data_IF_820822718661
#
_entry.id   IF_820822718661
#
_cell.length_a   1.000
_cell.length_b   1.000
_cell.length_c   1.000
_cell.angle_alpha   90.00
_cell.angle_beta   90.00
_cell.angle_gamma   90.00
#
_symmetry.space_group_name_H-M   'P 1'
#
loop_
_entity.id
_entity.type
_entity.pdbx_description
1 polymer ?
#
# COMPACT_ATOMS: atom_id res chain seq x y z
N UNK A 1 11.92 25.97 -1.06
CA UNK A 1 11.37 25.39 -2.18
C UNK A 1 12.52 24.56 -2.50
N UNK A 2 13.50 25.11 -3.09
CA UNK A 2 14.91 24.65 -3.58
C UNK A 2 15.48 23.88 -2.41
N UNK A 3 15.63 23.18 -1.55
CA UNK A 3 15.76 22.24 -0.93
C UNK A 3 15.34 20.73 -1.38
N UNK A 4 14.14 20.72 -1.44
CA UNK A 4 13.43 19.25 -2.27
C UNK A 4 13.34 19.17 -3.40
N UNK A 5 14.05 19.83 -4.46
CA UNK A 5 14.35 20.12 -5.52
C UNK A 5 15.81 19.57 -6.34
N UNK A 6 16.62 19.97 -5.36
CA UNK A 6 17.93 19.64 -5.11
C UNK A 6 18.61 18.50 -5.69
N UNK A 7 17.39 17.56 -4.96
CA UNK A 7 17.87 15.61 -5.53
C UNK A 7 17.73 15.70 -7.20
N UNK A 8 17.44 16.50 -7.47
CA UNK A 8 17.32 16.14 -9.14
C UNK A 8 18.31 16.75 -9.85
N UNK A 9 19.24 17.52 -8.97
CA UNK A 9 20.05 17.75 -9.47
C UNK A 9 21.56 16.64 -9.35
N UNK A 10 21.28 15.57 -8.85
CA UNK A 10 21.63 14.30 -8.73
C UNK A 10 21.84 13.52 -10.30
N UNK A 11 23.10 13.63 -11.12
CA UNK A 11 23.24 13.08 -12.48
C UNK A 11 22.41 11.59 -12.21
N UNK A 12 22.42 10.35 -11.29
CA UNK A 12 21.46 9.25 -11.80
C UNK A 12 20.16 9.82 -11.84
N UNK A 13 19.99 10.65 -11.09
CA UNK A 13 18.58 11.17 -10.42
C UNK A 13 18.06 11.82 -11.91
N UNK A 14 18.79 12.54 -12.01
CA UNK A 14 18.42 13.31 -13.49
C UNK A 14 17.70 12.55 -14.56
N UNK A 15 19.02 11.60 -14.82
CA UNK A 15 19.19 10.56 -16.21
C UNK A 15 17.94 9.35 -15.60
N UNK A 16 17.41 9.11 -14.36
CA UNK A 16 16.26 8.22 -14.69
C UNK A 16 15.27 8.89 -14.52
N UNK A 17 14.96 10.55 -14.40
CA UNK A 17 13.88 11.05 -14.67
C UNK A 17 13.61 11.85 -16.42
N UNK A 18 14.72 12.07 -16.97
CA UNK A 18 14.45 12.68 -18.16
C UNK A 18 13.25 11.94 -19.32
N UNK A 19 13.29 10.82 -19.07
CA UNK A 19 12.11 10.04 -19.86
C UNK A 19 11.28 9.46 -19.46
N UNK A 20 10.35 9.40 -19.94
CA UNK A 20 9.24 8.89 -19.82
C UNK A 20 9.28 7.28 -20.55
N UNK A 21 9.83 6.29 -19.73
CA UNK A 21 10.04 4.44 -20.00
C UNK A 21 8.89 4.13 -19.27
N UNK A 22 8.49 4.94 -18.40
CA UNK A 22 7.50 3.75 -17.50
C UNK A 22 5.96 3.87 -18.53
N UNK A 23 5.45 4.57 -18.97
CA UNK A 23 4.32 4.49 -19.78
C UNK A 23 3.11 4.18 -19.35
N UNK A 24 2.63 5.24 -17.91
CA UNK A 24 1.70 4.82 -16.85
C UNK A 24 0.53 4.93 -17.43
N UNK A 25 0.56 5.82 -18.74
CA UNK A 25 -0.70 5.40 -19.23
C UNK A 25 -1.47 4.31 -19.82
N UNK A 26 -0.70 3.52 -20.14
CA UNK A 26 -1.09 2.20 -20.57
C UNK A 26 -1.51 1.05 -19.86
N UNK A 27 -1.10 1.38 -18.31
CA UNK A 27 -1.83 0.62 -17.45
C UNK A 27 -3.14 1.03 -17.35
N UNK A 28 -4.20 -0.06 -17.17
CA UNK A 28 -6.09 0.50 -17.51
C UNK A 28 -6.16 0.36 -19.09
N UNK A 29 -5.20 0.49 -19.92
CA UNK A 29 -5.67 0.13 -21.33
C UNK A 29 -5.24 -1.35 -21.61
N UNK A 30 -4.44 -1.85 -21.11
CA UNK A 30 -4.29 -3.18 -21.95
C UNK A 30 -3.44 -4.16 -20.40
N UNK A 31 -3.45 -5.17 -20.18
CA UNK A 31 -2.82 -6.27 -19.48
C UNK A 31 -1.38 -5.68 -19.09
N UNK A 32 -0.92 -4.83 -18.04
CA UNK A 32 0.69 -5.03 -17.97
C UNK A 32 0.73 -5.25 -16.11
N UNK A 33 2.20 -5.44 -16.02
CA UNK A 33 2.61 -5.67 -14.41
C UNK A 33 3.37 -5.11 -14.29
N UNK A 34 3.65 -3.89 -13.74
CA UNK A 34 4.82 -2.91 -13.06
C UNK A 34 5.32 -3.12 -11.59
N UNK A 35 6.55 -3.38 -11.71
CA UNK A 35 7.21 -3.61 -10.50
C UNK A 35 7.93 -2.79 -10.24
N UNK A 36 7.77 -2.50 -8.48
CA UNK A 36 8.76 -1.27 -8.50
C UNK A 36 9.60 -1.72 -6.94
N UNK A 37 10.45 -1.72 -7.40
CA UNK A 37 11.24 -2.53 -6.48
C UNK A 37 12.45 -1.42 -5.59
N UNK A 38 12.24 -1.30 -4.52
CA UNK A 38 12.81 -0.02 -3.55
C UNK A 38 13.77 -1.04 -2.29
N UNK A 39 14.90 -0.43 -2.54
CA UNK A 39 15.70 -1.38 -1.48
C UNK A 39 15.17 -0.37 -0.36
N UNK A 40 15.65 -1.82 1.05
CA UNK A 40 15.07 -1.66 2.23
C UNK A 40 15.84 -0.79 3.33
N UNK A 41 17.25 -0.78 2.50
CA UNK A 41 18.32 0.01 3.18
C UNK A 41 18.34 1.21 3.41
N UNK A 42 17.66 1.90 2.47
CA UNK A 42 17.60 2.72 1.67
C UNK A 42 16.31 3.73 1.88
N UNK A 43 16.29 4.74 2.38
CA UNK A 43 14.84 4.99 2.36
C UNK A 43 14.90 6.67 1.72
N UNK A 44 16.11 7.00 1.52
CA UNK A 44 16.42 8.48 0.54
C UNK A 44 15.46 8.51 -0.84
N UNK A 45 15.34 7.42 -1.47
CA UNK A 45 14.64 7.85 -2.48
C UNK A 45 13.30 7.53 -2.95
N UNK A 46 12.56 7.05 -1.65
CA UNK A 46 11.37 6.60 -1.07
C UNK A 46 10.40 7.45 -1.66
N UNK A 47 10.72 8.80 -1.73
CA UNK A 47 10.04 10.14 -2.67
C UNK A 47 9.54 10.22 -4.10
N UNK A 48 10.67 9.41 -4.64
CA UNK A 48 10.49 8.86 -5.95
C UNK A 48 9.06 7.99 -6.43
N UNK A 49 9.12 7.26 -5.25
CA UNK A 49 7.83 5.96 -5.34
C UNK A 49 6.77 6.81 -5.19
N UNK A 50 6.81 7.07 -3.96
CA UNK A 50 5.34 8.39 -3.63
C UNK A 50 5.08 9.11 -4.92
N UNK A 51 6.23 9.92 -5.70
CA UNK A 51 5.93 10.34 -7.02
C UNK A 51 4.95 9.25 -7.74
N UNK A 52 5.68 8.46 -8.21
CA UNK A 52 4.97 6.97 -9.14
C UNK A 52 3.65 7.08 -8.86
N UNK A 53 3.72 6.35 -7.79
CA UNK A 53 1.97 6.40 -7.08
C UNK A 53 1.02 7.62 -7.53
N UNK A 54 1.57 8.69 -7.13
CA UNK A 54 0.93 10.00 -7.31
C UNK A 54 0.31 10.09 -8.70
N UNK A 55 1.52 10.25 -9.92
CA UNK A 55 1.38 10.64 -10.99
C UNK A 55 0.48 8.74 -11.57
N UNK A 56 0.62 7.77 -11.50
CA UNK A 56 -0.19 6.81 -11.69
C UNK A 56 -1.93 6.89 -11.51
N UNK A 57 -1.83 6.89 -10.37
CA UNK A 57 -3.34 7.31 -9.58
C UNK A 57 -4.09 8.32 -10.65
N UNK A 58 -3.41 9.36 -10.73
CA UNK A 58 -3.91 10.80 -11.05
C UNK A 58 -4.11 10.51 -13.22
N UNK A 59 -3.12 9.72 -13.54
CA UNK A 59 -3.52 9.46 -14.62
C UNK A 59 -4.35 8.33 -15.15
N UNK A 60 -4.41 7.58 -13.95
CA UNK A 60 -5.65 6.61 -14.27
C UNK A 60 -6.91 6.92 -14.08
N UNK A 61 -6.97 7.94 -13.20
CA UNK A 61 -7.75 9.17 -12.70
C UNK A 61 -8.65 9.65 -14.40
N UNK A 62 -7.20 10.48 -14.91
CA UNK A 62 -8.00 11.09 -16.18
C UNK A 62 -8.26 10.18 -17.34
N UNK A 63 -7.51 9.06 -17.54
CA UNK A 63 -8.12 8.32 -18.52
C UNK A 63 -9.42 7.70 -18.23
N UNK A 64 -9.58 7.35 -17.17
CA UNK A 64 -10.80 7.05 -16.66
C UNK A 64 -12.45 7.75 -16.92
N UNK A 65 -12.12 8.89 -16.29
CA UNK A 65 -13.02 10.51 -16.41
C UNK A 65 -12.99 11.15 -17.72
N UNK A 66 -12.08 11.22 -18.49
CA UNK A 66 -11.86 12.05 -19.91
C UNK A 66 -12.26 10.62 -21.33
N UNK A 67 -11.55 9.76 -21.20
CA UNK A 67 -11.23 8.53 -22.12
C UNK A 67 -12.05 7.27 -22.22
N UNK A 68 -12.35 7.22 -20.35
CA UNK A 68 -13.65 6.01 -20.68
C UNK A 68 -14.77 6.15 -19.81
N UNK A 69 -15.32 7.24 -20.05
CA UNK A 69 -16.68 7.45 -19.81
C UNK A 69 -16.71 6.79 -17.97
N UNK A 70 -15.96 7.26 -16.97
CA UNK A 70 -16.07 7.34 -15.75
C UNK A 70 -15.09 5.93 -15.32
N UNK A 71 -14.97 5.05 -16.44
CA UNK A 71 -14.63 3.28 -15.77
C UNK A 71 -13.34 3.23 -16.63
N UNK A 72 -12.30 2.62 -16.02
CA UNK A 72 -11.05 2.17 -17.03
C UNK A 72 -12.01 0.50 -17.90
N UNK A 73 -10.95 0.25 -18.64
CA UNK A 73 -11.30 -1.29 -19.64
C UNK A 73 -10.98 -2.28 -18.89
N UNK A 74 -9.60 -1.81 -18.30
CA UNK A 74 -8.59 -3.04 -17.40
C UNK A 74 -8.43 -2.58 -16.24
N UNK A 75 -9.21 -3.08 -15.07
CA UNK A 75 -8.85 -2.66 -13.96
C UNK A 75 -7.56 -2.74 -13.47
N UNK A 76 -6.95 -1.91 -13.19
CA UNK A 76 -5.63 -2.11 -12.14
C UNK A 76 -5.83 -2.10 -11.01
N UNK A 77 -4.63 -3.26 -10.18
CA UNK A 77 -4.67 -3.13 -9.12
C UNK A 77 -3.27 -2.53 -8.35
N UNK A 78 -3.05 -2.23 -7.35
CA UNK A 78 -2.44 -1.42 -6.89
C UNK A 78 -1.57 -2.25 -5.70
N UNK A 79 -1.09 -3.11 -5.66
CA UNK A 79 -0.59 -3.88 -4.19
C UNK A 79 0.76 -3.54 -3.31
N UNK A 80 0.26 -2.60 -2.48
CA UNK A 80 1.37 -1.59 -2.00
C UNK A 80 1.77 -2.62 -0.55
N UNK A 81 2.81 -3.14 -1.00
CA UNK A 81 3.87 -4.06 0.18
C UNK A 81 4.56 -2.76 0.77
N UNK A 82 4.90 -3.38 1.73
CA UNK A 82 5.33 -2.04 3.32
C UNK A 82 5.06 -1.02 3.10
N UNK A 83 3.88 -0.35 2.98
CA UNK A 83 2.94 1.13 2.73
C UNK A 83 3.82 1.86 3.32
N UNK A 84 4.04 1.83 4.27
CA UNK A 84 4.64 2.46 5.44
C UNK A 84 5.42 3.09 5.32
N UNK A 85 6.41 2.86 4.06
CA UNK A 85 7.76 3.07 3.50
C UNK A 85 7.61 4.18 2.17
N UNK A 86 6.22 3.94 1.46
CA UNK A 86 5.96 4.65 0.09
C UNK A 86 5.70 6.05 -0.01
N UNK A 87 5.96 6.74 1.07
CA UNK A 87 5.89 8.34 1.10
C UNK A 87 4.82 9.35 0.47
N UNK A 88 3.88 8.62 0.33
CA UNK A 88 2.75 8.64 -0.18
C UNK A 88 1.91 10.19 0.47
N UNK A 89 1.46 11.33 -0.18
CA UNK A 89 0.66 12.33 0.44
C UNK A 89 -0.84 11.64 1.01
N UNK A 90 -0.65 11.64 2.38
CA UNK A 90 -1.74 10.84 3.07
C UNK A 90 -3.30 11.89 2.29
N UNK A 91 -3.71 12.76 2.53
CA UNK A 91 -4.47 13.42 1.99
C UNK A 91 -5.27 13.33 0.63
N UNK A 92 -4.14 13.34 -0.47
CA UNK A 92 -4.21 12.75 -1.69
C UNK A 92 -4.24 10.92 -1.67
N UNK A 93 -3.98 10.60 -1.21
CA UNK A 93 -4.60 9.19 -1.05
C UNK A 93 -5.90 8.17 -0.27
N UNK A 94 -6.08 9.51 1.02
CA UNK A 94 -7.27 9.27 1.24
C UNK A 94 -8.31 9.24 0.47
N UNK A 95 -8.28 10.73 -0.05
CA UNK A 95 -9.48 11.18 -1.01
C UNK A 95 -9.40 10.27 -2.48
N UNK A 96 -8.49 9.37 -2.89
CA UNK A 96 -8.31 9.18 -4.14
C UNK A 96 -8.77 7.47 -3.77
N UNK A 97 -8.27 6.59 -2.95
CA UNK A 97 -8.82 5.68 -2.19
C UNK A 97 -10.68 5.38 -1.72
N UNK A 98 -11.08 6.20 -1.54
CA UNK A 98 -12.65 7.07 -1.56
C UNK A 98 -13.32 6.47 -2.56
N UNK A 99 -13.04 6.80 -3.84
CA UNK A 99 -13.27 7.48 -5.47
C UNK A 99 -12.86 6.44 -6.08
N UNK A 100 -11.36 5.47 -5.86
CA UNK A 100 -11.35 4.50 -7.03
C UNK A 100 -11.60 3.66 -7.72
N UNK A 101 -12.70 3.21 -6.68
CA UNK A 101 -13.42 1.76 -6.77
C UNK A 101 -14.61 1.96 -8.15
N UNK A 102 -15.27 3.05 -8.36
CA UNK A 102 -15.87 3.45 -9.33
C UNK A 102 -14.95 3.79 -10.81
N UNK A 103 -13.62 3.35 -10.86
CA UNK A 103 -13.05 3.69 -12.00
C UNK A 103 -12.51 2.28 -12.41
N UNK A 104 -12.55 1.41 -11.36
CA UNK A 104 -12.20 0.14 -11.90
C UNK A 104 -10.10 0.21 -11.55
N UNK A 105 -10.55 0.67 -10.14
CA UNK A 105 -8.79 0.95 -9.49
C UNK A 105 -8.96 0.66 -7.82
N UNK A 106 -8.31 -0.14 -7.77
CA UNK A 106 -8.12 -1.17 -6.00
C UNK A 106 -6.84 -1.22 -5.85
N UNK A 107 -7.00 -1.66 -4.48
CA UNK A 107 -5.71 -1.01 -3.66
C UNK A 107 -5.79 -2.40 -2.20
N UNK A 108 -4.67 -3.03 -2.28
CA UNK A 108 -4.13 -3.74 -1.31
C UNK A 108 -2.87 -3.14 -0.52
N UNK A 109 -3.40 -2.45 0.94
CA UNK A 109 -2.22 -2.10 1.04
C UNK A 109 -1.92 -3.32 2.63
N UNK A 110 -0.74 -3.05 2.34
CA UNK A 110 0.07 -4.11 3.20
C UNK A 110 0.72 -3.33 4.86
N UNK A 111 0.83 -3.81 5.51
CA UNK A 111 1.17 -2.96 7.15
C UNK A 111 2.06 -4.25 7.95
N UNK A 112 2.84 -3.93 8.49
CA UNK A 112 3.12 -5.28 9.38
C UNK A 112 2.17 -4.88 10.77
N UNK A 113 2.12 -3.72 10.93
CA UNK A 113 1.03 -3.01 12.50
C UNK A 113 0.39 -1.98 12.31
N UNK A 114 -1.02 -2.18 13.39
CA UNK A 114 -1.72 -1.11 13.19
C UNK A 114 -1.25 0.11 13.96
N UNK A 115 0.09 0.15 14.89
CA UNK A 115 0.84 1.18 14.94
C UNK A 115 1.62 2.07 13.56
N UNK A 116 1.52 1.19 13.02
CA UNK A 116 2.49 1.88 11.48
C UNK A 116 1.43 3.23 11.16
N UNK A 117 0.01 2.35 10.81
CA UNK A 117 -1.16 3.76 10.53
C UNK A 117 -1.77 4.39 11.40
N UNK A 118 -1.40 4.00 12.61
CA UNK A 118 -1.25 5.40 13.31
C UNK A 118 -0.40 6.27 13.67
N UNK A 119 0.65 6.46 13.08
CA UNK A 119 2.00 6.85 13.44
C UNK A 119 2.14 8.01 12.20
N UNK A 120 1.24 7.16 11.08
CA UNK A 120 1.29 8.10 10.31
C UNK A 120 0.16 8.70 9.60
N UNK A 121 -0.64 8.49 10.00
CA UNK A 121 -2.03 8.81 9.94
C UNK A 121 -2.95 9.46 10.81
N UNK A 122 -2.38 9.14 12.15
CA UNK A 122 -2.89 9.67 13.20
C UNK A 122 -4.57 9.67 13.75
N UNK A 123 -5.20 10.87 13.33
CA UNK A 123 -6.31 10.47 13.66
C UNK A 123 -7.13 9.87 12.92
N UNK A 124 -6.85 10.13 11.80
CA UNK A 124 -7.60 9.73 10.34
C UNK A 124 -6.87 8.17 9.85
N UNK A 125 -6.29 7.52 10.61
CA UNK A 125 -6.16 6.23 10.17
C UNK A 125 -7.05 4.80 10.61
N UNK A 126 -8.31 5.46 11.17
CA UNK A 126 -9.43 4.91 11.16
C UNK A 126 -10.44 4.93 10.17
N UNK A 127 -10.40 6.61 9.31
CA UNK A 127 -11.03 6.66 7.80
C UNK A 127 -9.91 5.81 7.07
N UNK A 128 -8.91 5.47 6.48
CA UNK A 128 -7.83 5.01 6.21
C UNK A 128 -8.78 3.20 5.80
N UNK A 129 -8.67 2.73 6.92
CA UNK A 129 -9.18 1.08 7.16
C UNK A 129 -10.63 1.28 6.70
N UNK A 130 -11.39 1.99 7.19
CA UNK A 130 -12.52 2.21 6.94
C UNK A 130 -12.58 2.21 5.66
N UNK A 131 -12.40 2.58 4.79
CA UNK A 131 -12.31 2.36 3.58
C UNK A 131 -12.16 1.56 2.44
N UNK A 132 -11.32 0.58 3.10
CA UNK A 132 -10.96 -1.02 3.02
C UNK A 132 -12.23 -2.03 2.67
N UNK A 133 -12.74 -2.67 1.76
CA UNK A 133 -13.72 -3.51 2.11
C UNK A 133 -13.74 -4.70 2.40
N UNK A 134 -12.28 -5.19 2.75
CA UNK A 134 -11.75 -5.96 3.40
C UNK A 134 -10.60 -6.06 4.11
N UNK A 135 -10.06 -6.27 5.48
CA UNK A 135 -9.64 -6.55 6.37
C UNK A 135 -8.29 -7.84 6.74
N UNK A 136 -7.51 -8.16 6.43
CA UNK A 136 -6.81 -9.80 6.67
C UNK A 136 -5.73 -9.64 7.41
N UNK A 137 -6.18 -10.07 8.32
CA UNK A 137 -5.12 -10.50 9.80
C UNK A 137 -4.15 -11.91 9.56
N UNK A 138 -3.34 -11.51 9.46
CA UNK A 138 -2.25 -12.80 9.22
C UNK A 138 -1.12 -13.15 10.50
N UNK A 139 -1.84 -12.29 11.89
CA UNK A 139 -1.17 -12.72 12.54
C UNK A 139 0.00 -11.80 13.14
N UNK A 140 0.59 -12.02 14.32
CA UNK A 140 1.43 -10.48 14.58
C UNK A 140 1.72 -10.78 16.05
N UNK A 141 2.60 -9.33 16.58
CA UNK A 141 3.61 -9.69 18.06
C UNK A 141 2.85 -8.39 18.86
N UNK A 142 2.47 -7.09 18.20
CA UNK A 142 2.16 -5.91 18.33
C UNK A 142 0.73 -6.06 19.00
N UNK A 143 0.45 -5.31 20.37
CA UNK A 143 -0.52 -5.71 21.12
C UNK A 143 -1.87 -4.25 20.46
N UNK A 144 -1.66 -3.21 19.97
CA UNK A 144 -2.80 -2.37 19.43
C UNK A 144 -3.50 -3.22 18.12
N UNK A 145 -2.70 -3.83 17.44
CA UNK A 145 -3.34 -4.97 16.76
C UNK A 145 -3.97 -6.01 16.99
N UNK A 146 -3.44 -6.25 18.41
CA UNK A 146 -4.15 -7.83 18.89
C UNK A 146 -5.92 -7.27 19.41
N UNK A 147 -5.48 -5.79 20.08
CA UNK A 147 -6.81 -5.51 20.47
C UNK A 147 -7.94 -4.98 19.91
N UNK A 148 -7.61 -4.42 18.39
CA UNK A 148 -8.33 -4.04 17.52
C UNK A 148 -8.77 -5.13 16.38
N UNK A 149 -7.99 -5.90 16.27
CA UNK A 149 -8.82 -7.42 16.20
C UNK A 149 -9.80 -8.05 16.94
N UNK A 150 -9.22 -8.21 18.12
CA UNK A 150 -10.47 -8.19 19.22
C UNK A 150 -11.56 -7.46 19.15
N UNK A 151 -11.60 -6.17 18.93
CA UNK A 151 -12.93 -5.30 18.67
C UNK A 151 -13.74 -5.57 17.43
N UNK A 152 -12.73 -5.83 16.57
CA UNK A 152 -13.52 -6.06 15.32
C UNK A 152 -14.12 -7.56 15.57
N UNK A 153 -13.38 -8.36 15.79
CA UNK A 153 -14.72 -9.62 16.10
C UNK A 153 -15.68 -9.47 16.93
N UNK A 154 -15.77 -8.61 17.92
CA UNK A 154 -16.69 -8.55 18.29
C UNK A 154 -17.33 -9.31 19.79
N UNK A 155 -18.21 -9.27 20.44
CA UNK A 155 -18.74 -10.25 21.42
C UNK A 155 -19.48 -11.30 21.08
N UNK A 156 -19.61 -12.50 21.92
CA UNK A 156 -20.56 -13.40 22.26
C UNK A 156 -21.50 -13.64 23.22
N UNK A 157 -22.36 -13.72 23.78
CA UNK A 157 -22.33 -14.27 24.52
C UNK A 157 -22.65 -15.46 25.20
N UNK A 158 -21.97 -15.58 26.29
CA UNK A 158 -21.92 -17.14 27.46
C UNK A 158 -23.18 -16.67 28.53
N UNK A 159 -23.78 -17.92 28.37
CA UNK A 159 -24.17 -18.59 29.88
C UNK A 159 -23.29 -19.44 30.58
N UNK A 160 -23.31 -18.45 32.01
CA UNK A 160 -22.79 -19.19 33.19
C UNK A 160 -24.08 -19.75 34.09
N UNK A 161 -23.82 -20.89 34.49
CA UNK A 161 -24.47 -21.77 35.64
C UNK A 161 -23.81 -21.61 36.74
N UNK A 162 -24.04 -20.92 38.13
CA UNK A 162 -23.38 -21.24 39.28
C UNK A 162 -24.02 -21.79 40.00
N UNK A 163 -24.12 -23.10 40.52
CA UNK A 163 -24.54 -24.06 41.78
C UNK A 163 -23.90 -23.29 43.21
N UNK A 164 -24.79 -22.59 44.06
CA UNK A 164 -24.15 -22.51 45.23
C UNK A 164 -25.49 -23.17 46.50
N UNK A 165 -24.38 -23.94 46.85
CA UNK A 165 -25.02 -24.83 48.15
C UNK A 165 -24.71 -24.67 49.54
N UNK A 166 -25.42 -23.84 50.33
CA UNK A 166 -25.14 -24.19 51.56
C UNK A 166 -25.35 -25.20 52.28
N UNK A 167 -24.14 -25.44 52.95
CA UNK A 167 -24.19 -26.61 54.14
C UNK A 167 -24.62 -25.87 55.38
N UNK A 168 -26.30 -26.11 55.70
CA UNK A 168 -26.31 -26.02 57.10
C UNK A 168 -27.54 -26.40 57.28
N UNK A 169 -27.74 -26.68 58.63
CA UNK A 169 -29.06 -27.42 58.77
C UNK A 169 -31.09 -26.96 58.19
N UNK A 170 -30.85 -26.41 57.23
CA UNK A 170 -31.70 -26.03 56.11
C UNK A 170 -31.14 -25.75 54.97
N UNK A 171 -30.49 -26.70 54.77
CA UNK A 171 -29.56 -26.04 52.83
C UNK A 171 -30.65 -26.11 51.96
N UNK A 172 -30.00 -25.08 51.41
CA UNK A 172 -30.71 -24.44 50.51
C UNK A 172 -29.77 -24.56 49.32
N UNK A 173 -30.32 -25.20 48.19
CA UNK A 173 -30.01 -25.44 46.79
C UNK A 173 -30.26 -24.55 45.79
N UNK A 174 -29.50 -23.15 45.18
CA UNK A 174 -29.72 -22.26 44.55
C UNK A 174 -28.80 -22.45 42.83
N UNK A 175 -29.54 -22.08 41.81
CA UNK A 175 -28.87 -22.68 40.95
C UNK A 175 -29.12 -20.99 39.92
N UNK A 176 -27.97 -20.14 40.02
CA UNK A 176 -28.02 -19.14 39.22
C UNK A 176 -27.66 -18.87 37.35
N UNK A 177 -28.21 -18.32 36.95
CA UNK A 177 -27.95 -18.26 35.10
C UNK A 177 -27.76 -16.83 34.72
N UNK A 178 -26.65 -16.87 34.81
CA UNK A 178 -26.16 -15.61 34.14
C UNK A 178 -25.87 -15.61 32.66
N UNK A 179 -26.18 -14.71 31.97
CA UNK A 179 -25.50 -14.21 30.95
C UNK A 179 -24.83 -13.23 30.85
N UNK A 180 -23.83 -13.25 29.94
CA UNK A 180 -22.71 -12.15 29.74
C UNK A 180 -21.85 -12.04 28.93
N UNK A 181 -21.68 -11.02 28.48
CA UNK A 181 -21.35 -10.79 26.92
C UNK A 181 -19.55 -10.85 27.34
N UNK A 182 -18.94 -12.07 26.74
CA UNK A 182 -17.29 -12.62 26.36
C UNK A 182 -17.10 -11.85 25.00
N UNK A 183 -15.81 -10.94 24.84
CA UNK A 183 -15.24 -10.77 23.99
C UNK A 183 -14.98 -12.39 22.94
N UNK A 184 -14.96 -12.28 21.71
CA UNK A 184 -15.25 -13.53 20.98
C UNK A 184 -13.69 -14.62 20.79
N UNK A 185 -12.74 -13.50 20.42
CA UNK A 185 -11.73 -13.57 21.20
C UNK A 185 -10.68 -12.19 21.35
N UNK A 186 -10.48 -12.84 23.40
CA UNK A 186 -9.58 -11.90 23.85
C UNK A 186 -8.19 -11.16 22.99
N UNK A 187 -7.58 -10.16 23.58
CA UNK A 187 -6.12 -9.84 22.70
C UNK A 187 -5.29 -10.48 22.81
N UNK A 188 -5.20 -11.44 24.08
CA UNK A 188 -4.31 -12.60 24.53
C UNK A 188 -4.74 -13.80 23.53
N UNK A 189 -6.06 -13.94 23.31
CA UNK A 189 -6.68 -15.31 22.43
C UNK A 189 -5.90 -14.95 20.88
N UNK A 190 -6.15 -13.31 20.54
CA UNK A 190 -5.95 -13.45 19.45
C UNK A 190 -4.54 -13.58 19.02
N UNK A 191 -3.66 -12.62 20.02
CA UNK A 191 -1.36 -13.03 20.41
C UNK A 191 -1.18 -14.76 19.79
N UNK A 192 -2.35 -15.62 20.34
CA UNK A 192 -2.00 -16.78 20.57
C UNK A 192 -2.65 -17.76 19.06
N UNK A 193 -3.37 -17.10 18.43
CA UNK A 193 -3.20 -17.16 16.89
C UNK A 193 -2.41 -18.13 16.08
N UNK A 194 -2.70 -19.25 16.05
CA UNK A 194 -1.93 -20.72 15.20
C UNK A 194 -1.75 -19.96 14.11
N UNK A 195 0.04 -19.52 14.03
CA UNK A 195 0.78 -19.14 12.37
C UNK A 195 0.30 -19.69 11.33
N UNK A 196 -0.91 -20.74 11.12
CA UNK A 196 -1.38 -21.61 9.92
C UNK A 196 -2.40 -20.54 9.42
N UNK A 197 -3.25 -20.18 10.69
CA UNK A 197 -4.60 -19.15 10.42
C UNK A 197 -4.45 -18.31 10.05
N UNK A 198 -5.64 -17.50 9.68
CA UNK A 198 -5.86 -15.88 9.50
C UNK A 198 -6.91 -15.89 9.95
N UNK A 199 -7.26 -14.30 10.14
CA UNK A 199 -8.30 -14.18 10.01
C UNK A 199 -8.86 -13.09 8.95
N UNK A 200 -10.34 -13.48 8.36
CA UNK A 200 -10.75 -12.31 7.45
C UNK A 200 -11.63 -11.58 7.69
N UNK A 201 -11.85 -10.55 7.58
CA UNK A 201 -13.22 -9.40 7.72
C UNK A 201 -13.53 -9.21 6.30
N UNK A 202 -15.24 -8.77 5.80
CA UNK A 202 -15.67 -8.43 4.39
C UNK A 202 -16.64 -7.29 5.39
N UNK A 203 -16.74 -6.94 5.00
CA UNK A 203 -17.94 -5.44 4.72
C UNK A 203 -19.16 -6.74 4.46
N UNK A 204 -20.05 -6.61 5.16
CA UNK A 204 -21.11 -7.15 5.75
C UNK A 204 -21.33 -8.68 5.48
N UNK A 205 -19.94 -8.84 5.98
CA UNK A 205 -20.03 -10.69 6.12
C UNK A 205 -19.58 -10.58 7.90
N UNK A 206 -19.59 -12.07 8.29
CA UNK A 206 -19.13 -12.36 9.45
C UNK A 206 -17.25 -12.68 9.29
N UNK A 207 -16.82 -12.34 10.32
CA UNK A 207 -15.67 -12.66 10.50
C UNK A 207 -15.67 -14.31 9.81
N UNK A 208 -14.24 -14.46 9.02
CA UNK A 208 -13.99 -16.21 9.07
C UNK A 208 -12.60 -16.73 9.79
N UNK A 209 -12.33 -17.38 10.24
CA UNK A 209 -10.99 -17.93 10.42
C UNK A 209 -10.92 -19.00 9.60
N UNK A 210 -9.59 -18.91 8.65
CA UNK A 210 -9.11 -19.90 7.80
C UNK A 210 -8.08 -20.18 7.76
N UNK A 211 -7.24 -20.97 7.03
CA UNK A 211 -6.16 -21.26 6.61
C UNK A 211 -5.31 -20.80 5.88
N UNK A 212 -3.83 -20.20 6.46
CA UNK A 212 -3.08 -19.36 5.28
C UNK A 212 -2.79 -20.48 3.92
N UNK A 213 -2.87 -19.84 2.78
CA UNK A 213 -2.92 -20.38 1.68
C UNK A 213 -1.09 -21.04 1.79
N UNK A 214 -0.71 -22.02 1.43
CA UNK A 214 0.50 -22.83 1.37
C UNK A 214 1.05 -22.32 -0.16
N UNK A 215 2.24 -21.63 -0.30
CA UNK A 215 2.92 -20.67 -1.20
C UNK A 215 3.33 -21.96 -2.15
N UNK A 216 3.67 -23.24 -1.73
CA UNK A 216 4.35 -24.12 -1.95
C UNK A 216 3.61 -25.33 -2.67
N UNK A 217 1.95 -25.19 -2.67
CA UNK A 217 1.39 -26.07 -3.52
C UNK A 217 0.52 -24.58 -4.72
N UNK A 218 1.65 -23.29 -4.94
CA UNK A 218 1.12 -22.57 -6.16
C UNK A 218 1.63 -22.99 -7.29
N UNK A 219 0.36 -23.22 -8.76
CA UNK A 219 0.55 -23.39 -9.58
C UNK A 219 1.87 -22.83 -10.45
N UNK A 220 2.51 -21.28 -10.16
CA UNK A 220 3.50 -20.77 -10.25
C UNK A 220 4.46 -21.12 -9.42
N UNK A 221 4.54 -21.72 -8.47
CA UNK A 221 5.95 -21.41 -7.12
C UNK A 221 7.27 -22.44 -8.24
N UNK A 222 7.19 -22.89 -9.07
CA UNK A 222 8.95 -22.93 -9.81
C UNK A 222 8.66 -21.70 -10.85
N UNK A 223 8.41 -20.58 -10.76
CA UNK A 223 8.68 -19.38 -11.18
C UNK A 223 9.58 -18.34 -10.48
N UNK A 224 9.34 -18.72 -8.92
CA UNK A 224 10.17 -18.07 -7.64
C UNK A 224 11.43 -19.08 -7.00
N UNK A 225 12.08 -18.03 -6.30
CA UNK A 225 13.30 -18.85 -5.88
C UNK A 225 13.02 -19.90 -4.90
N UNK A 226 12.02 -20.15 -3.60
CA UNK A 226 11.44 -21.06 -3.67
C UNK A 226 11.16 -22.08 -4.13
N UNK A 227 10.96 -22.37 -5.61
CA UNK A 227 10.42 -23.49 -6.49
C UNK A 227 11.75 -23.61 -7.53
N UNK A 228 12.47 -23.21 -6.88
CA UNK A 228 14.38 -23.45 -7.74
C UNK A 228 14.41 -22.30 -8.84
N UNK A 229 13.71 -21.05 -9.16
CA UNK A 229 14.07 -20.50 -10.42
C UNK A 229 15.52 -19.46 -10.32
N UNK A 230 15.70 -19.06 -11.11
CA UNK A 230 16.78 -18.59 -10.82
C UNK A 230 16.62 -16.98 -10.00
N UNK A 231 17.14 -16.00 -9.74
CA UNK A 231 17.17 -14.85 -9.53
C UNK A 231 16.60 -13.91 -10.60
N UNK A 232 15.85 -12.83 -10.74
CA UNK A 232 15.73 -11.90 -11.75
C UNK A 232 17.19 -11.15 -12.10
N UNK A 233 17.74 -11.21 -13.23
CA UNK A 233 19.11 -10.16 -13.03
C UNK A 233 18.29 -8.98 -14.08
N UNK A 234 18.35 -7.71 -13.72
CA UNK A 234 17.55 -6.82 -13.15
C UNK A 234 19.31 -5.75 -13.92
N UNK A 235 20.06 -6.28 -13.94
CA UNK A 235 21.64 -5.59 -14.23
C UNK A 235 21.40 -6.14 -16.15
N UNK A 236 21.19 -7.22 -16.17
CA UNK A 236 20.85 -7.56 -17.97
C UNK A 236 20.15 -7.12 -18.40
N UNK A 237 18.89 -6.36 -18.05
CA UNK A 237 17.86 -5.34 -18.61
C UNK A 237 18.61 -3.56 -18.91
N UNK A 238 19.38 -3.47 -18.15
CA UNK A 238 20.25 -1.98 -17.98
C UNK A 238 21.15 -2.03 -18.98
N UNK A 239 22.25 -3.54 -19.15
CA UNK A 239 23.04 -3.50 -20.13
C UNK A 239 22.62 -3.90 -21.77
N UNK A 240 21.14 -3.83 -21.78
CA UNK A 240 20.50 -4.00 -23.38
C UNK A 240 20.06 -2.78 -23.32
N UNK A 241 19.44 -1.56 -22.29
CA UNK A 241 19.48 -0.02 -22.31
C UNK A 241 20.45 0.78 -22.76
N UNK A 242 21.53 0.52 -22.57
CA UNK A 242 22.70 1.35 -22.73
C UNK A 242 23.11 1.64 -24.41
N UNK A 243 22.66 0.46 -25.30
CA UNK A 243 22.10 0.43 -26.75
C UNK A 243 21.44 0.76 -27.52
N UNK A 244 20.54 1.54 -26.75
CA UNK A 244 19.13 2.17 -27.24
C UNK A 244 19.65 3.95 -27.37
N UNK A 245 19.53 3.94 -28.95
CA UNK A 245 19.57 5.14 -29.35
C UNK A 245 18.82 6.60 -28.94
N UNK A 246 19.40 7.43 -27.87
CA UNK A 246 18.31 8.59 -27.60
C UNK A 246 18.88 9.21 -26.20
N UNK A 247 19.72 8.94 -25.60
CA UNK A 247 20.24 9.98 -24.28
C UNK A 247 20.51 10.60 -25.11
N UNK A 248 20.31 12.24 -25.14
CA UNK A 248 21.50 13.30 -25.22
C UNK A 248 22.90 13.08 -24.43
N UNK A 249 23.63 12.91 -25.15
CA UNK A 249 25.24 12.71 -24.80
C UNK A 249 25.51 14.44 -23.92
N UNK A 250 24.85 15.47 -24.04
CA UNK A 250 25.01 16.33 -23.56
C UNK A 250 23.53 17.02 -23.15
N UNK A 251 23.19 16.99 -21.74
CA UNK A 251 22.34 17.51 -21.43
C UNK A 251 22.58 19.06 -19.83
N UNK A 252 22.51 20.30 -20.39
CA UNK A 252 22.78 21.26 -19.48
C UNK A 252 21.77 21.38 -18.03
N UNK A 253 22.58 21.11 -17.65
CA UNK A 253 22.00 21.09 -16.05
C UNK A 253 21.14 22.80 -15.61
N UNK A 254 20.33 23.14 -15.50
CA UNK A 254 20.21 24.26 -15.26
C UNK A 254 20.24 24.80 -14.15
N UNK A 255 21.16 25.51 -13.33
CA UNK A 255 21.20 25.81 -12.22
C UNK A 255 19.95 26.39 -11.59
N UNK A 256 19.04 25.97 -10.54
CA UNK A 256 18.19 26.86 -9.48
C UNK A 256 18.07 28.44 -9.64
N UNK A 257 19.60 28.93 -9.80
CA UNK A 257 19.77 30.21 -9.54
C UNK A 257 19.25 30.80 -10.70
N UNK A 258 19.39 30.42 -11.83
CA UNK A 258 18.57 31.02 -13.32
C UNK A 258 17.58 30.76 -13.23
N UNK A 259 16.33 30.77 -12.15
CA UNK A 259 14.83 30.56 -12.19
C UNK A 259 14.59 31.34 -10.69
N UNK A 260 15.79 32.32 -10.23
CA UNK A 260 15.14 33.68 -9.69
C UNK A 260 13.92 34.09 -10.16
N UNK A 261 13.00 34.79 -9.57
CA UNK A 261 12.24 35.85 -10.09
C UNK A 261 12.96 37.58 -9.64
N UNK A 262 13.70 38.02 -10.39
CA UNK A 262 14.19 39.62 -11.12
C UNK A 262 15.03 39.49 -12.53
N UNK A 263 14.78 38.80 -13.34
CA UNK A 263 15.11 39.02 -14.61
C UNK A 263 14.37 38.46 -15.60
N UNK A 264 13.13 38.52 -16.11
CA UNK A 264 12.26 37.77 -17.30
C UNK A 264 13.14 37.75 -18.78
N UNK A 265 13.91 38.63 -18.78
CA UNK A 265 14.26 39.21 -20.75
C UNK A 265 15.30 37.39 -20.79
N UNK A 266 16.31 37.32 -19.88
CA UNK A 266 17.28 36.17 -20.64
C UNK A 266 16.77 34.93 -20.65
N UNK A 267 15.56 34.28 -20.12
CA UNK A 267 14.98 32.91 -20.34
C UNK A 267 14.45 32.99 -21.82
N UNK A 268 14.64 33.68 -22.47
CA UNK A 268 13.70 33.76 -23.95
C UNK A 268 14.99 32.95 -24.75
N UNK A 269 16.58 33.06 -24.79
CA UNK A 269 17.29 32.33 -25.71
C UNK A 269 17.58 30.93 -25.00
N UNK A 270 17.30 30.68 -24.40
CA UNK A 270 17.62 29.44 -23.78
C UNK A 270 16.47 28.25 -24.37
N UNK A 271 15.47 28.87 -24.19
CA UNK A 271 13.99 28.02 -24.71
C UNK A 271 14.04 27.86 -26.00
N UNK A 272 14.76 28.79 -26.43
CA UNK A 272 14.74 28.72 -28.42
C UNK A 272 15.72 28.30 -28.76
N UNK A 273 16.66 27.73 -27.89
CA UNK A 273 18.08 26.94 -28.23
C UNK A 273 17.69 25.75 -28.02
N UNK A 274 16.66 25.05 -27.22
CA UNK A 274 16.18 23.78 -26.63
C UNK A 274 14.79 23.21 -28.24
N UNK A 275 14.12 24.05 -28.44
CA UNK A 275 13.70 23.95 -29.28
C UNK A 275 13.81 23.84 -31.20
N UNK A 276 15.35 24.49 -31.15
CA UNK A 276 16.22 24.15 -32.44
C UNK A 276 16.61 23.25 -32.38
N UNK A 277 17.24 22.27 -31.70
CA UNK A 277 17.89 21.28 -31.31
C UNK A 277 16.95 19.42 -31.34
N UNK A 278 15.54 20.29 -31.51
CA UNK A 278 14.71 18.73 -31.86
C UNK A 278 14.16 19.14 -33.21
#
# INVERSE_FOLDING_TARGET
MGVRLAVFNLPSIAKLTMTDELHLQELGERKIALFCCIPDSDKSLNYLVGMIYTQLIQTLYRQADRVHKGRLPVPVHCLMDEYANLSLPKDTFLSALATMRSRAIFCSIIVQNMAQLKAMYKDDWESLVGLCDEFLYLGGTEKETHKYVSELLGKETISTTSYNQSKGRSGSYSINHQQSGRDLMTPDEVRLLDNSKCILFIRGERPALDLKYNLLKHPNIRYTEDGGAAPYDYTAADNARDDLPGAPENYELLDMDDFLPGEPAEIRPAIQRIRRSI
#
